data_IF_321588452057
#
_entry.id   IF_321588452057
#
_cell.length_a   1.000
_cell.length_b   1.000
_cell.length_c   1.000
_cell.angle_alpha   90.00
_cell.angle_beta   90.00
_cell.angle_gamma   90.00
#
_symmetry.space_group_name_H-M   'P 1'
#
loop_
_entity.id
_entity.type
_entity.pdbx_description
1 polymer ?
#
# COMPACT_ATOMS: atom_id res chain seq x y z
N UNK A 1 -69.82 42.98 -5.81
CA UNK A 1 -69.45 43.25 -4.67
C UNK A 1 -68.95 41.46 -4.00
N UNK A 2 -67.89 41.35 -3.41
CA UNK A 2 -67.33 40.62 -2.87
C UNK A 2 -66.92 39.07 -3.27
N UNK A 3 -65.94 38.51 -3.86
CA UNK A 3 -64.90 38.32 -2.67
C UNK A 3 -65.24 36.82 -2.21
N UNK A 4 -64.73 35.68 -2.34
CA UNK A 4 -63.60 35.12 -1.39
C UNK A 4 -62.68 34.20 -2.27
N UNK A 5 -61.75 33.93 -2.15
CA UNK A 5 -60.43 33.26 -2.15
C UNK A 5 -60.96 31.54 -2.34
N UNK A 6 -60.41 30.55 -2.77
CA UNK A 6 -60.14 29.04 -2.50
C UNK A 6 -58.69 28.89 -3.16
N UNK A 7 -57.46 28.61 -2.21
CA UNK A 7 -56.15 28.38 -2.72
C UNK A 7 -55.77 27.38 -3.95
N UNK A 8 -55.46 27.16 -4.73
CA UNK A 8 -54.38 25.92 -5.62
C UNK A 8 -53.57 25.69 -4.53
N UNK A 9 -53.69 24.31 -4.28
CA UNK A 9 -52.60 23.05 -3.76
C UNK A 9 -51.58 23.10 -5.03
N UNK A 10 -50.19 23.78 -4.95
CA UNK A 10 -49.28 23.15 -5.87
C UNK A 10 -48.62 22.12 -4.58
N UNK A 11 -48.87 20.73 -4.93
CA UNK A 11 -48.04 20.21 -4.35
C UNK A 11 -46.69 19.74 -5.32
N UNK A 12 -45.44 20.80 -5.04
CA UNK A 12 -44.20 20.68 -5.74
C UNK A 12 -43.74 18.70 -4.80
N UNK A 13 -43.93 17.68 -5.38
CA UNK A 13 -43.33 16.52 -5.10
C UNK A 13 -41.76 16.83 -5.57
N UNK A 14 -41.27 16.81 -4.23
CA UNK A 14 -39.62 16.79 -4.17
C UNK A 14 -39.56 15.81 -4.31
N UNK A 15 -38.72 14.82 -5.93
CA UNK A 15 -38.32 14.14 -5.73
C UNK A 15 -37.12 14.28 -6.23
N UNK A 16 -36.58 14.16 -4.99
CA UNK A 16 -35.38 14.49 -4.50
C UNK A 16 -34.41 13.42 -5.52
N UNK A 17 -33.38 13.65 -6.46
CA UNK A 17 -32.63 12.85 -7.14
C UNK A 17 -31.74 12.08 -6.18
N UNK A 18 -32.49 10.87 -5.97
CA UNK A 18 -31.48 10.02 -4.94
C UNK A 18 -30.61 8.99 -6.13
N UNK A 19 -29.37 10.21 -5.95
CA UNK A 19 -28.26 9.25 -6.73
C UNK A 19 -28.08 8.16 -6.60
N UNK A 20 -27.74 6.84 -6.81
CA UNK A 20 -28.03 5.50 -6.85
C UNK A 20 -26.41 5.54 -6.37
N UNK A 21 -26.02 4.86 -5.30
CA UNK A 21 -24.60 5.04 -4.50
C UNK A 21 -24.08 4.57 -5.12
N UNK A 22 -22.92 5.02 -5.44
CA UNK A 22 -21.61 4.50 -5.90
C UNK A 22 -21.12 3.42 -5.72
N UNK A 23 -20.83 2.36 -6.20
CA UNK A 23 -20.07 0.90 -6.10
C UNK A 23 -19.03 0.94 -5.63
N UNK A 24 -18.84 0.56 -4.44
CA UNK A 24 -17.40 0.74 -4.00
C UNK A 24 -16.44 -0.22 -4.32
N UNK A 25 -16.78 -1.03 -5.17
CA UNK A 25 -16.63 -2.50 -5.58
C UNK A 25 -14.82 -1.94 -6.47
N UNK A 26 -13.78 -3.12 -5.98
CA UNK A 26 -12.67 -2.74 -6.26
C UNK A 26 -11.33 -2.95 -5.04
N UNK A 27 -10.08 -2.42 -5.66
CA UNK A 27 -8.99 -2.14 -4.81
C UNK A 27 -8.89 -0.51 -4.98
N UNK A 28 -8.12 -0.17 -3.39
CA UNK A 28 -7.90 0.95 -3.16
C UNK A 28 -6.51 1.15 -2.51
N UNK A 29 -6.04 1.78 -2.66
CA UNK A 29 -4.40 1.64 -2.26
C UNK A 29 -4.11 3.22 -1.99
N UNK A 30 -3.47 3.30 -0.92
CA UNK A 30 -2.98 4.55 0.06
C UNK A 30 -1.87 5.32 -0.85
N UNK A 31 -2.25 6.02 -1.61
CA UNK A 31 -1.05 6.88 -3.07
C UNK A 31 -0.12 7.70 -1.82
N UNK A 32 -0.59 8.56 -0.80
CA UNK A 32 0.15 9.03 -0.05
C UNK A 32 0.81 8.59 0.73
N UNK A 33 1.04 7.52 0.69
CA UNK A 33 2.00 6.65 1.54
C UNK A 33 3.07 6.41 0.56
N UNK A 34 3.08 5.85 -0.56
CA UNK A 34 3.35 5.63 -1.68
C UNK A 34 4.43 6.96 -2.43
N UNK A 35 3.75 8.43 -2.64
CA UNK A 35 4.11 9.75 -2.25
C UNK A 35 5.16 10.31 -1.56
N UNK A 36 4.46 9.79 -0.40
CA UNK A 36 5.80 10.22 1.01
C UNK A 36 6.79 9.03 0.73
N UNK A 37 6.86 8.02 0.48
CA UNK A 37 8.11 7.67 0.41
C UNK A 37 9.01 7.79 -1.11
N UNK A 38 8.37 7.99 -1.77
CA UNK A 38 8.93 8.12 -3.14
C UNK A 38 10.12 9.59 -2.69
N UNK A 39 9.22 10.74 -2.19
CA UNK A 39 9.44 12.11 -1.75
C UNK A 39 10.63 11.90 -0.97
N UNK A 40 10.22 11.33 0.01
CA UNK A 40 11.27 10.99 1.71
C UNK A 40 12.94 10.67 1.22
N UNK A 41 12.27 9.47 0.28
CA UNK A 41 13.32 8.55 -0.30
C UNK A 41 13.46 7.49 1.38
N UNK A 42 12.85 7.61 2.15
CA UNK A 42 12.92 6.59 3.38
C UNK A 42 11.31 5.83 2.87
N UNK A 43 11.62 5.00 2.96
CA UNK A 43 10.08 4.16 2.69
C UNK A 43 9.55 3.10 4.07
N UNK A 44 10.04 3.45 5.00
CA UNK A 44 9.84 3.23 6.35
C UNK A 44 9.49 4.38 6.91
N UNK A 45 9.84 5.02 7.18
CA UNK A 45 9.15 6.25 7.32
C UNK A 45 8.31 7.10 7.28
N UNK A 46 7.94 6.75 5.63
CA UNK A 46 6.36 7.20 4.90
C UNK A 46 5.29 6.10 5.50
N UNK A 47 5.61 4.63 5.49
CA UNK A 47 4.93 3.84 6.44
C UNK A 47 4.48 3.64 7.27
N UNK A 48 5.44 4.53 8.55
CA UNK A 48 5.41 4.64 9.55
C UNK A 48 3.90 5.88 9.84
N UNK A 49 4.16 6.69 8.99
CA UNK A 49 3.27 8.07 9.08
C UNK A 49 2.34 8.01 8.29
N UNK A 50 1.86 7.41 7.59
CA UNK A 50 0.78 7.28 6.38
C UNK A 50 0.40 5.68 6.37
N UNK A 51 0.84 4.67 6.81
CA UNK A 51 0.21 3.61 7.16
C UNK A 51 -0.71 3.70 8.68
N UNK A 52 -1.40 2.54 9.05
CA UNK A 52 -1.23 1.17 8.70
C UNK A 52 -2.06 0.84 7.66
N UNK A 53 -3.03 0.89 6.93
CA UNK A 53 -3.45 0.34 6.30
C UNK A 53 -3.12 0.58 4.86
N UNK A 54 -2.32 0.22 3.91
CA UNK A 54 -2.49 0.17 2.41
C UNK A 54 -3.15 -0.25 1.31
N UNK A 55 -3.95 -0.95 1.64
CA UNK A 55 -4.76 -1.52 0.93
C UNK A 55 -6.11 -1.72 1.28
N UNK A 56 -7.34 -1.92 0.68
CA UNK A 56 -8.74 -2.42 0.51
C UNK A 56 -8.97 -2.23 -0.62
N UNK A 57 -10.04 -3.85 -0.72
CA UNK A 57 -10.57 -4.58 -1.44
C UNK A 57 -11.98 -5.07 -1.15
N UNK A 58 -12.62 -4.07 -2.19
CA UNK A 58 -14.05 -4.68 -1.76
C UNK A 58 -15.02 -5.00 -2.77
N UNK A 59 -15.69 -6.56 -2.56
CA UNK A 59 -16.78 -7.24 -3.18
C UNK A 59 -17.79 -6.78 -3.02
N UNK A 60 -18.35 -5.63 -3.69
CA UNK A 60 -20.14 -5.53 -2.97
C UNK A 60 -21.29 -6.90 -3.72
N UNK A 61 -20.78 -7.46 -4.70
CA UNK A 61 -22.00 -8.93 -4.81
C UNK A 61 -21.90 -9.98 -3.26
N UNK A 62 -20.39 -9.81 -3.04
CA UNK A 62 -20.08 -10.73 -1.80
C UNK A 62 -20.32 -9.79 -0.94
N UNK A 63 -20.72 -8.98 0.02
CA UNK A 63 -20.83 -7.74 0.51
C UNK A 63 -18.84 -8.49 1.71
N UNK A 64 -17.76 -8.49 0.96
CA UNK A 64 -16.92 -8.90 1.58
C UNK A 64 -15.29 -7.61 1.48
N UNK A 65 -14.56 -7.19 2.35
CA UNK A 65 -14.05 -6.09 2.92
C UNK A 65 -12.90 -6.82 2.92
N UNK A 66 -11.43 -6.84 2.29
CA UNK A 66 -10.31 -6.89 2.83
C UNK A 66 -9.60 -6.31 2.76
N UNK A 67 -8.46 -5.70 3.94
CA UNK A 67 -7.29 -5.03 4.21
C UNK A 67 -6.12 -5.72 4.12
N UNK A 68 -4.98 -4.81 3.43
CA UNK A 68 -3.34 -5.68 3.69
C UNK A 68 -2.80 -4.43 4.75
N UNK A 69 -1.74 -4.21 5.55
CA UNK A 69 -0.92 -3.62 6.18
C UNK A 69 0.61 -3.73 5.51
N UNK A 70 0.73 -5.23 4.61
CA UNK A 70 2.18 -5.43 4.07
C UNK A 70 2.64 -6.50 4.82
N UNK A 71 1.62 -6.87 5.97
CA UNK A 71 2.29 -8.10 7.00
C UNK A 71 1.13 -8.90 7.17
N UNK A 72 -0.03 -7.80 7.57
CA UNK A 72 -1.68 -9.14 8.31
C UNK A 72 -2.07 -8.27 6.87
N UNK A 73 -3.11 -9.26 6.53
CA UNK A 73 -4.34 -9.13 6.05
C UNK A 73 -5.96 -9.46 7.09
N UNK A 74 -6.69 -8.71 6.69
CA UNK A 74 -8.08 -9.18 8.05
C UNK A 74 -8.87 -9.11 6.81
N UNK A 75 -9.92 -9.59 6.78
CA UNK A 75 -10.97 -9.69 5.76
C UNK A 75 -12.72 -10.05 6.89
N UNK A 76 -13.32 -9.04 6.20
CA UNK A 76 -14.76 -8.59 7.08
C UNK A 76 -16.03 -8.85 5.99
N UNK A 77 -16.75 -9.05 6.53
CA UNK A 77 -18.00 -8.71 5.74
C UNK A 77 -19.06 -6.99 5.74
N UNK A 78 -19.19 -6.36 4.89
CA UNK A 78 -19.46 -4.76 5.07
C UNK A 78 -21.21 -4.77 4.63
N UNK A 79 -21.68 -4.01 5.37
CA UNK A 79 -23.24 -3.68 5.25
C UNK A 79 -23.14 -1.74 5.36
N UNK A 80 -23.99 -1.35 3.76
CA UNK A 80 -24.17 0.01 3.70
C UNK A 80 -25.18 0.33 4.63
N UNK A 81 -25.39 1.36 5.02
CA UNK A 81 -25.53 1.64 6.12
C UNK A 81 -26.92 3.13 5.61
N UNK A 82 -27.96 3.72 5.92
CA UNK A 82 -28.82 4.78 5.19
C UNK A 82 -28.37 5.81 4.96
N UNK A 83 -27.27 6.46 5.35
CA UNK A 83 -26.47 7.40 4.74
C UNK A 83 -25.48 7.12 3.66
N UNK A 84 -25.02 6.01 3.10
CA UNK A 84 -24.54 5.34 2.23
C UNK A 84 -23.27 5.08 3.04
N UNK A 85 -22.56 5.46 3.85
CA UNK A 85 -21.56 4.58 4.80
C UNK A 85 -21.20 3.18 4.77
N UNK A 86 -20.49 2.54 4.28
CA UNK A 86 -20.43 1.03 4.67
C UNK A 86 -19.33 0.57 5.95
N UNK A 87 -20.13 -0.27 7.24
CA UNK A 87 -19.36 -0.37 8.49
C UNK A 87 -18.99 -2.32 8.15
N UNK A 88 -17.73 -2.33 8.12
CA UNK A 88 -17.07 -3.51 8.00
C UNK A 88 -17.02 -3.77 8.98
N UNK A 89 -17.57 -5.66 9.33
CA UNK A 89 -17.53 -6.28 10.22
C UNK A 89 -16.66 -7.36 10.43
N UNK A 90 -15.36 -7.22 11.17
CA UNK A 90 -14.23 -8.55 11.36
C UNK A 90 -14.83 -9.19 12.30
N UNK A 91 -13.96 -10.48 12.07
CA UNK A 91 -14.15 -11.15 13.68
C UNK A 91 -13.47 -10.90 14.54
N UNK A 92 -14.17 -10.42 15.54
CA UNK A 92 -13.42 -10.58 17.12
C UNK A 92 -13.81 -9.11 17.23
N UNK A 93 -15.39 -8.96 17.16
CA UNK A 93 -16.11 -7.60 17.31
C UNK A 93 -14.96 -5.92 17.30
N UNK A 94 -14.34 -6.28 15.93
CA UNK A 94 -13.49 -4.74 15.29
C UNK A 94 -14.69 -4.62 13.94
N UNK A 95 -14.66 -3.42 14.32
CA UNK A 95 -15.41 -2.67 12.64
C UNK A 95 -15.02 -1.48 12.37
N UNK A 96 -14.50 -1.05 11.16
CA UNK A 96 -14.30 -0.22 10.42
C UNK A 96 -15.44 0.40 9.69
N UNK A 97 -15.42 2.35 9.63
CA UNK A 97 -16.20 2.49 8.75
C UNK A 97 -15.73 2.95 7.69
N UNK A 98 -16.28 2.86 6.68
CA UNK A 98 -15.92 3.29 4.63
C UNK A 98 -17.08 4.23 4.39
N UNK A 99 -16.15 5.55 3.77
CA UNK A 99 -16.78 6.14 2.70
C UNK A 99 -16.93 6.45 1.38
N UNK A 100 -17.39 6.93 0.35
CA UNK A 100 -16.85 6.87 -0.85
C UNK A 100 -17.60 8.19 -1.09
N UNK A 101 -15.74 9.10 -1.75
CA UNK A 101 -16.14 10.60 -1.37
C UNK A 101 -15.20 11.17 -3.03
N UNK A 102 -15.68 11.50 -4.20
CA UNK A 102 -15.30 11.80 -5.33
C UNK A 102 -13.98 11.45 -5.48
N UNK A 103 -14.42 9.79 -6.07
CA UNK A 103 -13.31 8.91 -6.49
C UNK A 103 -12.30 8.38 -5.46
N UNK A 104 -11.97 8.99 -3.83
CA UNK A 104 -11.56 8.36 -2.94
C UNK A 104 -12.68 7.26 -2.10
N UNK A 105 -11.91 6.16 -1.84
CA UNK A 105 -12.47 5.28 -0.44
C UNK A 105 -11.84 5.97 0.81
N UNK A 106 -12.60 6.92 1.99
CA UNK A 106 -12.18 7.30 3.24
C UNK A 106 -12.47 6.39 4.19
N UNK A 107 -11.45 5.71 4.84
CA UNK A 107 -11.86 5.27 5.63
C UNK A 107 -11.35 6.50 7.15
N UNK A 108 -12.80 5.92 8.21
CA UNK A 108 -13.11 6.93 8.95
C UNK A 108 -11.98 6.58 10.44
N UNK A 109 -11.57 7.97 11.17
CA UNK A 109 -11.37 7.30 12.41
C UNK A 109 -11.94 6.42 13.03
N UNK A 110 -11.19 5.40 13.87
CA UNK A 110 -11.88 4.15 14.55
C UNK A 110 -10.35 4.34 16.39
N UNK A 111 -10.92 3.42 16.76
CA UNK A 111 -10.22 3.39 18.12
C UNK A 111 -8.76 2.55 17.70
N UNK A 112 -8.99 1.94 16.35
CA UNK A 112 -7.46 1.04 15.98
C UNK A 112 -6.58 1.81 14.94
N UNK A 113 -7.77 2.44 13.85
CA UNK A 113 -6.83 3.17 13.10
C UNK A 113 -7.12 4.90 12.80
N UNK A 114 -6.24 5.56 12.24
CA UNK A 114 -6.50 6.55 12.46
C UNK A 114 -7.13 7.00 10.71
N UNK A 115 -8.22 8.07 10.22
CA UNK A 115 -8.66 8.19 8.92
C UNK A 115 -7.81 8.24 8.18
N UNK A 116 -7.60 7.90 6.61
CA UNK A 116 -7.12 7.54 5.84
C UNK A 116 -7.81 7.63 4.59
N UNK A 117 -7.22 8.07 3.45
CA UNK A 117 -8.18 7.79 2.13
C UNK A 117 -7.12 7.28 0.91
N UNK A 118 -7.84 6.59 0.63
CA UNK A 118 -7.36 5.60 -0.62
C UNK A 118 -7.99 5.96 -1.98
N UNK A 119 -7.08 5.87 -3.20
CA UNK A 119 -7.47 6.43 -4.41
C UNK A 119 -7.82 4.79 -4.62
N UNK A 120 -8.61 4.65 -6.36
CA UNK A 120 -8.32 3.45 -6.74
C UNK A 120 -7.13 2.88 -7.68
N UNK A 121 -6.64 1.77 -6.93
CA UNK A 121 -5.81 1.03 -7.73
C UNK A 121 -5.48 1.26 -9.08
N UNK A 122 -4.65 1.86 -9.98
CA UNK A 122 -4.34 2.46 -11.55
C UNK A 122 -4.44 0.90 -12.19
N UNK A 123 -4.21 -0.38 -11.87
CA UNK A 123 -4.05 -1.78 -12.37
C UNK A 123 -4.25 -2.52 -11.23
N UNK A 124 -5.15 -3.52 -11.45
CA UNK A 124 -5.73 -4.71 -10.92
C UNK A 124 -4.57 -5.79 -11.01
N UNK A 125 -4.04 -6.47 -9.82
CA UNK A 125 -2.84 -7.79 -10.39
C UNK A 125 -4.43 -8.61 -10.63
N UNK A 126 -3.65 -9.43 -11.33
CA UNK A 126 -4.30 -10.88 -11.86
C UNK A 126 -5.71 -11.39 -10.59
N UNK A 127 -6.46 -12.27 -10.82
CA UNK A 127 -7.62 -12.17 -10.34
C UNK A 127 -7.05 -13.42 -8.63
N UNK A 128 -6.28 -13.59 -9.29
CA UNK A 128 -5.36 -14.41 -7.93
C UNK A 128 -4.49 -14.14 -6.94
N UNK A 129 -3.95 -12.50 -7.24
CA UNK A 129 -3.19 -12.05 -6.35
C UNK A 129 -3.99 -11.90 -4.88
N UNK A 130 -2.60 -11.91 -4.04
CA UNK A 130 -3.28 -12.04 -2.44
C UNK A 130 -3.68 -10.34 -2.68
N UNK A 131 -4.19 -10.26 -1.44
CA UNK A 131 -4.66 -8.69 -0.97
C UNK A 131 -3.61 -8.17 -0.69
N UNK A 132 -2.87 -6.98 -0.62
CA UNK A 132 -1.89 -6.31 -0.82
C UNK A 132 -0.67 -5.86 -1.79
N UNK A 133 -0.96 -7.33 -3.06
CA UNK A 133 -0.41 -6.76 -4.44
C UNK A 133 -0.63 -6.03 -4.86
N UNK A 134 -1.99 -4.96 -4.88
CA UNK A 134 -1.99 -3.84 -6.27
C UNK A 134 -1.18 -2.62 -5.74
N UNK A 135 -1.12 -2.44 -4.01
CA UNK A 135 -0.34 -1.66 -3.12
C UNK A 135 1.14 -1.78 -3.70
N UNK A 136 1.71 -2.81 -3.52
CA UNK A 136 2.71 -3.82 -3.78
C UNK A 136 3.45 -3.43 -5.00
N UNK A 137 2.84 -3.51 -5.84
CA UNK A 137 2.73 -3.20 -7.35
C UNK A 137 3.25 -2.03 -7.66
N UNK A 138 2.06 -0.96 -7.35
CA UNK A 138 1.84 0.62 -7.50
C UNK A 138 3.58 1.21 -6.59
N UNK A 139 3.29 0.71 -5.41
CA UNK A 139 4.92 0.87 -4.72
C UNK A 139 5.96 0.76 -5.43
N UNK A 140 6.43 -0.71 -6.28
CA UNK A 140 7.83 -1.00 -6.58
C UNK A 140 7.63 -0.56 -7.94
N UNK A 141 6.50 -0.24 -8.82
CA UNK A 141 6.61 0.78 -9.42
C UNK A 141 7.48 2.46 -9.47
N UNK A 142 6.64 2.86 -8.56
CA UNK A 142 6.78 4.35 -8.16
C UNK A 142 8.63 4.34 -7.69
N UNK A 143 8.65 4.02 -6.84
CA UNK A 143 9.96 3.75 -6.02
C UNK A 143 11.38 3.48 -6.23
N UNK A 144 11.62 2.07 -6.83
CA UNK A 144 12.80 1.22 -6.95
C UNK A 144 12.58 1.11 -8.61
N UNK A 145 11.52 1.10 -9.28
CA UNK A 145 10.70 1.06 -10.92
C UNK A 145 11.90 1.20 -11.37
N UNK A 146 11.91 0.57 -12.93
CA UNK A 146 12.61 1.02 -13.84
C UNK A 146 14.44 0.58 -13.90
N UNK A 147 14.99 1.22 -14.80
CA UNK A 147 16.27 0.95 -15.36
C UNK A 147 17.42 1.64 -14.43
N UNK A 148 18.38 0.58 -13.73
CA UNK A 148 19.48 1.46 -13.23
C UNK A 148 20.69 0.84 -13.77
N UNK A 149 21.99 1.76 -13.57
CA UNK A 149 23.42 1.52 -13.84
C UNK A 149 24.07 0.74 -13.09
N UNK A 150 24.90 -0.32 -12.39
CA UNK A 150 25.54 -0.13 -11.69
C UNK A 150 26.83 0.28 -11.57
N UNK A 151 27.10 1.93 -11.07
CA UNK A 151 28.08 2.48 -10.85
C UNK A 151 29.14 1.75 -9.63
N UNK A 152 28.78 1.28 -9.00
CA UNK A 152 29.88 0.32 -8.01
C UNK A 152 29.26 -0.98 -7.46
N UNK A 153 30.43 -1.83 -7.87
CA UNK A 153 29.82 -2.98 -6.71
C UNK A 153 29.88 -4.28 -8.05
N UNK A 154 29.70 -5.72 -7.75
CA UNK A 154 29.69 -6.66 -8.54
C UNK A 154 28.67 -6.39 -9.81
N UNK A 155 29.28 -6.50 -11.09
CA UNK A 155 28.60 -6.03 -12.35
C UNK A 155 28.57 -4.56 -12.72
N UNK A 156 29.53 -4.43 -11.99
CA UNK A 156 29.96 -2.82 -12.43
C UNK A 156 29.42 -2.24 -13.79
N UNK A 157 29.19 -1.62 -14.26
CA UNK A 157 28.90 -1.08 -15.80
C UNK A 157 27.15 -1.83 -16.57
N UNK A 158 26.94 -2.46 -15.53
CA UNK A 158 25.78 -3.49 -16.08
C UNK A 158 24.23 -2.86 -15.69
N UNK A 159 23.57 -3.24 -16.21
CA UNK A 159 22.32 -2.58 -15.85
C UNK A 159 21.47 -3.72 -15.01
N UNK A 160 20.41 -2.62 -14.32
CA UNK A 160 19.78 -3.71 -13.50
C UNK A 160 18.27 -3.29 -13.70
N UNK A 161 17.39 -4.03 -13.98
CA UNK A 161 15.80 -3.60 -14.67
C UNK A 161 14.88 -4.03 -12.82
N UNK A 162 14.49 -3.25 -12.34
CA UNK A 162 13.69 -3.56 -11.38
C UNK A 162 12.07 -3.62 -11.84
N UNK A 163 11.19 -4.61 -11.68
CA UNK A 163 9.84 -4.65 -12.07
C UNK A 163 8.62 -4.56 -11.12
N UNK A 164 7.53 -3.84 -11.58
CA UNK A 164 6.42 -3.88 -10.37
C UNK A 164 6.07 -5.14 -9.59
N UNK A 165 6.60 -6.25 -10.85
CA UNK A 165 6.01 -7.65 -9.74
C UNK A 165 7.05 -7.98 -8.96
N UNK A 166 7.96 -7.45 -8.56
CA UNK A 166 9.09 -7.79 -7.66
C UNK A 166 10.26 -8.66 -8.09
N UNK A 167 10.32 -8.93 -9.82
CA UNK A 167 11.20 -9.30 -10.26
C UNK A 167 12.55 -8.00 -10.90
N UNK A 168 13.82 -9.00 -10.81
CA UNK A 168 14.71 -8.25 -11.02
C UNK A 168 15.56 -8.98 -11.77
N UNK A 169 16.14 -8.38 -13.07
CA UNK A 169 17.09 -8.19 -14.04
C UNK A 169 18.48 -8.02 -13.91
N UNK A 170 19.52 -8.34 -14.05
CA UNK A 170 20.50 -7.86 -14.31
C UNK A 170 21.58 -7.76 -13.17
N UNK A 171 20.63 -7.56 -11.63
CA UNK A 171 21.41 -7.28 -10.63
C UNK A 171 22.24 -8.82 -10.20
N UNK A 172 23.79 -8.94 -10.07
CA UNK A 172 24.62 -10.28 -9.64
C UNK A 172 24.14 -11.03 -8.71
N UNK A 173 23.26 -11.96 -8.34
CA UNK A 173 22.91 -12.48 -7.52
C UNK A 173 21.75 -12.48 -7.07
N UNK A 174 20.64 -12.04 -8.05
CA UNK A 174 19.07 -12.15 -7.14
C UNK A 174 18.39 -12.02 -8.64
N UNK A 175 17.17 -12.66 -8.69
CA UNK A 175 16.41 -13.06 -9.67
C UNK A 175 14.73 -11.51 -9.39
N UNK A 176 14.45 -11.89 -7.94
CA UNK A 176 13.64 -11.40 -7.21
C UNK A 176 14.09 -10.17 -6.29
N UNK A 177 13.30 -9.13 -5.95
CA UNK A 177 13.16 -8.75 -5.02
C UNK A 177 12.10 -8.40 -4.30
N UNK A 178 12.01 -7.77 -2.89
CA UNK A 178 10.81 -7.45 -1.76
C UNK A 178 10.93 -6.24 -0.60
N UNK A 179 10.48 -5.08 -1.21
CA UNK A 179 10.80 -4.20 -0.07
C UNK A 179 9.83 -4.44 1.06
N UNK A 180 10.58 -4.12 2.22
CA UNK A 180 9.84 -4.55 3.61
C UNK A 180 8.86 -3.41 3.89
N UNK A 181 7.79 -3.78 3.81
CA UNK A 181 6.44 -2.88 4.08
C UNK A 181 6.31 -2.50 5.84
N UNK A 182 5.89 -4.19 6.17
CA UNK A 182 5.88 -4.39 7.68
C UNK A 182 5.89 -5.56 8.48
N UNK A 183 5.59 -5.45 9.88
CA UNK A 183 6.25 -6.82 10.27
C UNK A 183 7.09 -7.03 11.20
N UNK A 184 7.46 -8.40 11.02
CA UNK A 184 9.16 -8.48 11.57
C UNK A 184 10.53 -7.92 10.37
N UNK A 185 10.13 -8.23 9.49
CA UNK A 185 11.44 -7.04 8.36
C UNK A 185 11.83 -6.12 8.49
N UNK A 186 10.93 -5.15 9.49
CA UNK A 186 10.37 -3.82 10.00
C UNK A 186 11.03 -3.57 11.04
N UNK A 187 10.96 -4.57 12.01
CA UNK A 187 11.28 -4.67 13.75
C UNK A 187 13.15 -4.74 13.16
N UNK A 188 13.22 -5.88 12.27
CA UNK A 188 14.70 -6.37 12.30
C UNK A 188 15.70 -5.68 11.61
N UNK A 189 15.09 -4.25 10.49
CA UNK A 189 15.89 -3.56 10.28
C UNK A 189 16.30 -2.44 11.45
N UNK A 190 15.27 -2.28 12.42
CA UNK A 190 15.58 -1.09 12.93
C UNK A 190 15.05 0.04 12.64
N UNK A 191 15.72 1.04 12.41
CA UNK A 191 15.68 2.64 11.33
C UNK A 191 15.84 2.67 10.31
N UNK A 192 16.66 1.44 9.51
CA UNK A 192 17.19 1.69 8.04
C UNK A 192 15.83 0.68 7.25
N UNK A 193 15.89 1.35 5.56
CA UNK A 193 15.25 0.64 4.95
C UNK A 193 15.65 -0.65 4.74
N UNK A 194 14.83 -1.98 4.70
CA UNK A 194 15.54 -3.14 3.73
C UNK A 194 14.84 -3.80 2.98
N UNK A 195 15.49 -4.40 1.75
CA UNK A 195 14.50 -5.24 1.01
C UNK A 195 15.49 -6.97 0.93
N UNK A 196 14.72 -7.44 0.66
CA UNK A 196 14.50 -8.98 0.13
C UNK A 196 15.31 -9.07 -1.10
N UNK A 197 16.49 -9.88 -1.27
CA UNK A 197 17.21 -10.47 -2.65
C UNK A 197 16.88 -11.66 -2.53
N UNK A 198 16.70 -11.94 -3.46
CA UNK A 198 16.40 -13.63 -3.88
C UNK A 198 17.00 -14.14 -5.06
N UNK A 199 17.23 -15.57 -5.38
CA UNK A 199 18.27 -16.62 -6.45
C UNK A 199 17.51 -17.77 -5.98
N UNK A 200 16.44 -18.10 -7.18
CA UNK A 200 16.23 -19.60 -6.88
C UNK A 200 15.44 -19.15 -5.14
N UNK A 201 15.80 -20.45 -4.58
CA UNK A 201 14.72 -20.39 -3.15
C UNK A 201 16.02 -20.31 -2.36
N UNK A 202 17.30 -19.00 -2.23
CA UNK A 202 17.96 -18.41 -1.73
C UNK A 202 17.57 -17.26 -1.43
N UNK A 203 17.12 -16.29 -0.55
CA UNK A 203 17.51 -15.13 -0.46
C UNK A 203 17.65 -14.84 1.37
N UNK A 204 17.82 -13.45 1.09
CA UNK A 204 18.52 -13.09 2.32
C UNK A 204 17.93 -11.12 2.18
N UNK A 205 17.81 -10.73 3.50
CA UNK A 205 17.91 -9.25 3.58
C UNK A 205 19.01 -8.49 3.48
N UNK A 206 18.37 -7.59 2.89
CA UNK A 206 19.75 -6.19 2.69
C UNK A 206 19.05 -4.91 3.15
N UNK A 207 19.79 -4.02 3.76
CA UNK A 207 19.62 -3.17 4.28
C UNK A 207 19.87 -1.81 3.16
N UNK A 208 18.94 -0.70 2.56
CA UNK A 208 19.50 0.33 1.36
C UNK A 208 19.47 1.94 2.30
N UNK A 209 19.12 3.01 1.10
CA UNK A 209 19.30 4.23 1.47
C UNK A 209 19.25 4.37 0.01
N UNK A 210 18.01 5.09 -0.47
CA UNK A 210 17.48 6.15 -1.54
C UNK A 210 17.47 7.03 -1.34
N UNK A 211 18.98 8.22 -1.99
CA UNK A 211 18.63 9.85 -2.19
C UNK A 211 18.72 10.19 -3.56
N UNK A 212 17.64 10.15 -4.06
CA UNK A 212 17.41 10.79 -5.73
C UNK A 212 16.91 9.56 -6.31
N UNK A 213 18.35 9.93 -7.31
CA UNK A 213 18.72 8.86 -8.06
C UNK A 213 19.68 8.18 -7.92
N UNK A 214 20.15 7.84 -6.67
CA UNK A 214 21.21 6.61 -6.36
C UNK A 214 20.54 5.91 -5.14
N UNK A 215 20.85 4.46 -5.27
CA UNK A 215 20.62 3.50 -4.27
C UNK A 215 21.44 3.21 -3.87
N UNK A 216 21.96 3.07 -2.52
CA UNK A 216 22.89 2.06 -2.05
C UNK A 216 22.49 1.00 -1.29
N UNK A 217 23.32 -0.31 -1.35
CA UNK A 217 23.15 -1.58 -0.85
C UNK A 217 23.83 -1.95 0.38
N UNK A 218 23.54 -2.10 1.17
CA UNK A 218 24.56 -2.47 2.32
C UNK A 218 24.21 -4.22 2.44
N UNK A 219 25.20 -5.19 3.24
CA UNK A 219 25.03 -6.05 3.89
C UNK A 219 24.66 -6.17 5.28
N UNK A 220 23.02 -6.67 5.29
CA UNK A 220 22.21 -6.88 6.74
C UNK A 220 23.04 -7.38 7.87
N UNK A 221 23.95 -7.20 8.61
CA UNK A 221 24.68 -7.85 10.00
C UNK A 221 23.93 -8.05 10.66
N UNK A 222 23.95 -9.00 11.36
CA UNK A 222 22.80 -9.37 12.67
C UNK A 222 24.19 -9.32 13.20
N UNK A 223 23.40 -8.50 14.91
CA UNK A 223 24.23 -8.55 15.97
C UNK A 223 23.26 -9.35 17.02
N UNK A 224 22.02 -9.67 16.93
CA UNK A 224 21.25 -10.80 17.94
C UNK A 224 22.18 -12.16 17.96
N UNK A 225 22.12 -12.66 19.12
CA UNK A 225 22.37 -14.34 19.11
C UNK A 225 21.44 -15.11 18.17
N UNK A 226 21.89 -16.52 18.48
CA UNK A 226 21.06 -17.22 17.22
C UNK A 226 19.65 -18.00 17.84
N UNK A 227 19.41 -17.41 18.93
CA UNK A 227 17.82 -17.55 19.46
C UNK A 227 17.38 -16.15 19.89
N UNK A 228 17.71 -15.27 19.31
CA UNK A 228 17.45 -13.81 19.80
C UNK A 228 16.72 -13.00 18.09
N UNK A 229 15.62 -12.35 18.53
CA UNK A 229 14.85 -11.72 16.84
C UNK A 229 15.91 -10.99 16.29
N UNK A 230 16.56 -11.28 15.12
CA UNK A 230 17.35 -10.75 14.76
C UNK A 230 17.36 -9.43 14.33
N UNK A 231 18.69 -8.80 14.53
CA UNK A 231 18.51 -7.50 14.86
C UNK A 231 19.88 -6.46 13.62
N UNK A 232 19.37 -5.92 12.67
CA UNK A 232 20.49 -5.40 11.38
C UNK A 232 20.77 -4.35 11.99
N UNK A 233 22.14 -3.93 11.18
CA UNK A 233 22.95 -2.78 10.49
C UNK A 233 23.13 -2.80 9.74
N UNK A 234 23.92 -1.82 8.99
CA UNK A 234 24.80 -1.37 8.07
C UNK A 234 26.46 -2.11 7.63
N UNK A 235 26.53 -3.27 7.08
CA UNK A 235 28.00 -3.79 7.00
C UNK A 235 28.56 -2.87 6.04
N UNK A 236 29.37 -3.85 4.87
CA UNK A 236 29.81 -3.16 3.82
C UNK A 236 28.40 -2.56 2.78
N UNK A 237 29.05 -1.93 2.02
CA UNK A 237 28.17 -0.97 1.12
C UNK A 237 28.54 -2.38 -0.46
N UNK A 238 27.79 -2.77 -0.78
CA UNK A 238 27.80 -4.38 -1.98
C UNK A 238 27.26 -3.01 -3.31
N UNK A 239 26.30 -2.60 -3.32
CA UNK A 239 26.30 -1.83 -4.85
C UNK A 239 25.81 -0.09 -4.46
N UNK A 240 26.52 0.30 -5.33
CA UNK A 240 25.76 1.71 -5.85
C UNK A 240 24.89 2.04 -7.33
N UNK A 241 23.81 2.08 -6.93
CA UNK A 241 23.02 2.11 -8.20
C UNK A 241 22.43 3.33 -8.71
N UNK A 242 22.73 3.94 -9.69
CA UNK A 242 22.28 4.78 -10.40
C UNK A 242 21.14 5.12 -11.29
N UNK A 243 19.92 6.05 -11.13
CA UNK A 243 18.63 5.49 -12.14
C UNK A 243 19.11 6.05 -13.33
N UNK A 244 17.98 5.47 -14.41
CA UNK A 244 18.38 5.90 -15.71
C UNK A 244 17.26 6.67 -16.60
#
# INVERSE_FOLDING_TARGET
MRCLFVALLTGVLLSGCASTPQDPSGTWINQAAIEAAVKSGNLREALLAYGPNLEWQLDSPRQLASFSNGFERGEGRFKRQADGELRVHFYGDFEESLSLNNDELIQAQSDTWPEQRFVRAPTAPGPLAPPGSSFEQALYSAYLGGTWLIEEGLGQGGLVLFQADGSLQGLPGAERYALCLAGDCAAMSGEFDSLWLQLGDQGQSWLFELEGDQLRVFEALNRSQIDEMPNYYKGQQRWLLVKR
#
